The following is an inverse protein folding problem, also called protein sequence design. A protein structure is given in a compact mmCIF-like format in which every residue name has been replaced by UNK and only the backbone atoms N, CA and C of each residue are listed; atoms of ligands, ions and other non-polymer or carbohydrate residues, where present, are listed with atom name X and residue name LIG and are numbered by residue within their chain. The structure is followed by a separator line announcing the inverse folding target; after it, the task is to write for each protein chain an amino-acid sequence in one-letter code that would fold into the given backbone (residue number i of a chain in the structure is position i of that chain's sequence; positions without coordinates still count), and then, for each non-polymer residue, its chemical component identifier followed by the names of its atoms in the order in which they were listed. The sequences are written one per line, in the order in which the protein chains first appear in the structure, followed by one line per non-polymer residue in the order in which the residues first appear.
data_IF_806438880173
#
_entry.id   IF_806438880173
#
_cell.length_a   1.000
_cell.length_b   1.000
_cell.length_c   1.000
_cell.angle_alpha   90.00
_cell.angle_beta   90.00
_cell.angle_gamma   90.00
#
_symmetry.space_group_name_H-M   'P 1'
#
loop_
_entity.id
_entity.type
_entity.pdbx_description
1 polymer ?
#
# COMPACT_ATOMS: atom_id res chain seq x y z
N UNK A 1 -16.06 -1.94 7.80
CA UNK A 1 -14.81 -1.55 8.63
C UNK A 1 -13.91 -1.70 8.20
N UNK A 2 -12.83 -0.77 7.42
CA UNK A 2 -11.71 -0.86 6.23
C UNK A 2 -10.65 -0.33 6.99
N UNK A 3 -9.38 -1.21 6.33
CA UNK A 3 -8.09 -0.66 7.15
C UNK A 3 -7.87 0.06 5.99
N UNK A 4 -7.19 1.40 6.74
CA UNK A 4 -6.22 2.22 6.33
C UNK A 4 -4.95 2.56 7.14
N UNK A 5 -3.96 2.63 6.11
CA UNK A 5 -2.74 2.89 6.61
C UNK A 5 -1.92 4.08 6.27
N UNK A 6 -1.20 4.82 7.24
CA UNK A 6 0.00 6.21 7.04
C UNK A 6 1.17 4.44 6.66
N UNK A 7 2.13 5.10 5.79
CA UNK A 7 2.96 4.32 5.24
C UNK A 7 4.45 5.14 5.52
N UNK A 8 5.24 4.33 6.28
CA UNK A 8 6.94 4.84 6.05
C UNK A 8 7.40 3.94 5.22
N UNK A 9 9.02 4.02 4.90
CA UNK A 9 10.31 2.81 5.14
C UNK A 9 9.67 1.81 6.04
N UNK A 10 9.79 2.38 7.36
CA UNK A 10 10.37 2.07 8.22
C UNK A 10 9.36 1.16 9.09
N UNK A 11 8.32 1.63 8.78
CA UNK A 11 7.28 1.27 9.59
C UNK A 11 5.56 1.48 9.27
N UNK A 12 4.45 1.44 9.54
CA UNK A 12 3.24 1.70 8.95
C UNK A 12 2.72 2.22 10.62
N UNK A 13 1.51 2.91 10.43
CA UNK A 13 0.38 3.19 11.39
C UNK A 13 -0.88 3.14 10.77
N UNK A 14 -1.71 2.32 11.44
CA UNK A 14 -2.68 1.75 10.90
C UNK A 14 -3.90 1.81 11.62
N UNK A 15 -5.37 2.54 11.18
CA UNK A 15 -6.67 3.02 11.51
C UNK A 15 -7.68 1.15 10.82
N UNK A 16 -8.37 1.96 11.52
CA UNK A 16 -10.53 1.25 11.07
C UNK A 16 -10.93 2.48 11.06
N UNK A 17 -12.19 2.17 10.06
CA UNK A 17 -13.20 3.24 9.59
C UNK A 17 -14.00 2.73 10.55
N UNK A 18 -14.69 4.01 11.13
CA UNK A 18 -16.08 3.36 11.81
C UNK A 18 -17.21 2.67 10.65
N UNK A 19 -18.41 2.91 11.00
CA UNK A 19 -19.78 1.93 10.91
C UNK A 19 -20.03 2.90 9.22
N UNK A 20 -20.23 4.18 9.59
CA UNK A 20 -20.10 5.30 8.53
C UNK A 20 -19.07 5.39 7.32
N UNK A 21 -17.94 5.13 7.12
CA UNK A 21 -16.82 4.78 6.52
C UNK A 21 -15.64 6.19 6.99
N UNK A 22 -15.95 6.97 8.27
CA UNK A 22 -14.84 7.39 8.78
C UNK A 22 -13.60 6.93 9.25
N UNK A 23 -12.80 7.89 8.99
CA UNK A 23 -11.70 7.41 9.80
C UNK A 23 -10.89 8.43 10.94
N UNK A 24 -9.73 8.17 11.66
CA UNK A 24 -9.58 8.52 12.19
C UNK A 24 -7.74 8.61 12.43
N UNK A 25 -6.56 8.83 12.31
CA UNK A 25 -5.31 8.44 12.22
C UNK A 25 -4.38 9.48 12.90
N UNK A 26 -4.00 9.41 13.86
CA UNK A 26 -2.76 10.07 14.72
C UNK A 26 -1.31 9.56 14.39
N UNK A 27 -0.61 10.35 13.93
CA UNK A 27 1.14 10.12 13.39
C UNK A 27 1.90 10.99 14.26
N UNK A 28 2.67 10.21 14.56
CA UNK A 28 4.03 10.75 14.94
C UNK A 28 4.75 12.01 14.54
N UNK A 29 5.03 13.05 14.97
CA UNK A 29 5.78 13.77 13.96
C UNK A 29 7.07 13.24 13.52
N UNK A 30 7.72 12.65 14.53
CA UNK A 30 8.90 12.01 13.96
C UNK A 30 8.72 11.23 12.35
N UNK A 31 7.89 10.48 12.34
CA UNK A 31 7.47 9.41 11.13
C UNK A 31 6.73 10.79 9.99
N UNK A 32 6.64 11.89 10.02
CA UNK A 32 6.11 12.93 8.69
C UNK A 32 7.33 13.30 7.56
N UNK A 33 7.06 13.59 6.98
CA UNK A 33 8.00 13.91 5.71
C UNK A 33 7.55 15.03 4.74
N UNK A 34 8.58 15.52 4.02
CA UNK A 34 7.79 16.41 3.69
C UNK A 34 7.00 15.67 2.30
N UNK A 35 6.94 14.85 1.89
CA UNK A 35 6.09 13.99 0.92
C UNK A 35 5.86 12.96 1.97
N UNK A 36 4.28 12.31 2.16
CA UNK A 36 3.73 10.92 2.75
C UNK A 36 2.74 10.30 2.13
N UNK A 37 3.05 8.95 2.12
CA UNK A 37 1.98 8.13 1.54
C UNK A 37 0.83 7.67 2.60
N UNK A 38 -0.56 7.83 2.23
CA UNK A 38 -1.56 7.67 3.11
C UNK A 38 -2.06 5.92 2.09
N UNK A 39 -2.20 4.75 2.67
CA UNK A 39 -2.96 3.42 1.98
C UNK A 39 -4.14 3.19 2.34
N UNK A 40 -4.23 2.95 1.09
CA UNK A 40 -6.08 2.53 1.02
C UNK A 40 -6.60 0.68 0.61
N UNK A 41 -6.37 0.11 1.70
CA UNK A 41 -6.52 -1.55 1.24
C UNK A 41 -8.24 -1.54 1.14
N UNK A 42 -8.75 -2.03 0.31
CA UNK A 42 -10.00 -2.85 -0.04
C UNK A 42 -10.70 -4.16 0.07
N UNK A 43 -9.55 -4.95 0.65
CA UNK A 43 -10.07 -6.42 0.21
C UNK A 43 -11.49 -6.97 1.26
N UNK A 44 -11.66 -5.83 2.75
CA UNK A 44 -12.80 -6.55 3.37
C UNK A 44 -13.79 -6.22 2.56
N UNK A 45 -13.72 -4.77 1.86
CA UNK A 45 -15.08 -4.39 1.18
C UNK A 45 -15.42 -5.22 -0.37
N UNK A 46 -14.17 -5.41 -0.78
CA UNK A 46 -14.06 -6.48 -1.95
C UNK A 46 -14.96 -7.61 -1.96
N UNK A 47 -14.93 -8.14 -0.37
CA UNK A 47 -15.31 -9.53 -0.20
C UNK A 47 -16.56 -9.26 -0.21
N UNK A 48 -17.07 -8.44 0.89
CA UNK A 48 -18.64 -7.96 0.72
C UNK A 48 -19.25 -8.27 -0.72
N UNK A 49 -18.65 -7.43 -1.64
CA UNK A 49 -19.43 -7.09 -2.93
C UNK A 49 -19.15 -8.29 -3.73
N UNK A 50 -18.52 -9.30 -3.36
CA UNK A 50 -18.16 -10.58 -4.35
C UNK A 50 -19.19 -11.08 -3.73
N UNK A 51 -19.71 -11.08 -2.73
CA UNK A 51 -20.15 -12.12 -1.77
C UNK A 51 -21.46 -11.69 -2.06
N UNK A 52 -22.08 -10.50 -2.43
CA UNK A 52 -23.59 -10.20 -2.80
C UNK A 52 -23.94 -10.06 -4.30
N UNK A 53 -22.87 -10.28 -4.73
CA UNK A 53 -22.63 -10.39 -6.33
C UNK A 53 -22.75 -12.21 -6.78
N UNK A 54 -22.49 -12.75 -5.74
CA UNK A 54 -22.50 -14.05 -6.11
C UNK A 54 -20.86 -14.63 -6.96
N UNK A 55 -19.94 -13.42 -6.64
CA UNK A 55 -18.67 -14.08 -7.73
C UNK A 55 -18.12 -15.09 -6.72
N UNK A 56 -17.25 -15.85 -7.63
CA UNK A 56 -16.11 -16.74 -6.63
C UNK A 56 -14.84 -15.45 -6.32
N UNK A 57 -14.30 -16.14 -5.54
CA UNK A 57 -13.29 -15.54 -4.80
C UNK A 57 -12.14 -15.29 -5.86
N UNK A 58 -12.58 -15.02 -6.81
CA UNK A 58 -11.34 -14.12 -7.66
C UNK A 58 -11.81 -12.43 -8.41
N UNK A 59 -10.26 -12.14 -8.80
CA UNK A 59 -10.16 -10.69 -9.29
C UNK A 59 -11.60 -10.15 -10.38
N UNK A 60 -12.60 -9.67 -9.53
CA UNK A 60 -13.70 -8.96 -10.29
C UNK A 60 -14.13 -7.98 -10.44
N UNK A 61 -14.86 -7.68 -11.65
CA UNK A 61 -15.05 -6.24 -11.92
C UNK A 61 -15.89 -5.59 -11.27
N UNK A 62 -16.37 -5.91 -9.84
CA UNK A 62 -17.10 -5.29 -8.73
C UNK A 62 -15.88 -4.80 -7.65
N UNK A 63 -14.65 -5.30 -7.70
CA UNK A 63 -13.01 -5.05 -6.89
C UNK A 63 -12.73 -3.92 -7.20
N UNK A 64 -12.46 -3.00 -5.75
CA UNK A 64 -11.75 -1.64 -5.66
C UNK A 64 -10.30 -2.24 -5.85
N UNK A 65 -9.42 -1.66 -6.92
CA UNK A 65 -7.85 -1.80 -6.63
C UNK A 65 -7.69 -0.88 -5.84
N UNK A 66 -6.44 -1.06 -5.22
CA UNK A 66 -5.78 -0.27 -3.77
C UNK A 66 -5.45 0.86 -4.47
N UNK A 67 -4.99 2.17 -3.65
CA UNK A 67 -5.09 3.00 -3.98
C UNK A 67 -4.39 3.72 -2.84
N UNK A 68 -3.12 4.77 -3.28
CA UNK A 68 -2.57 5.25 -2.18
C UNK A 68 -2.60 6.58 -2.40
N UNK A 69 -2.28 7.91 -1.69
CA UNK A 69 -1.81 9.20 -1.69
C UNK A 69 -1.26 9.97 -1.03
N UNK A 70 -0.31 10.47 -1.81
CA UNK A 70 0.86 11.50 -1.72
C UNK A 70 0.48 12.63 -0.93
N UNK A 71 0.92 13.48 0.16
CA UNK A 71 0.61 14.47 0.95
C UNK A 71 1.79 15.13 1.47
N UNK A 72 1.44 16.62 1.51
CA UNK A 72 2.47 16.86 2.11
C UNK A 72 3.00 17.35 3.60
N UNK A 73 3.54 16.95 4.65
CA UNK A 73 3.85 17.37 5.45
C UNK A 73 4.02 18.51 6.45
N UNK A 74 3.57 19.68 5.07
CA UNK A 74 2.84 20.67 5.36
C UNK A 74 1.48 21.28 5.11
N UNK A 75 0.90 20.04 4.86
CA UNK A 75 -0.43 20.32 3.96
C UNK A 75 -1.08 20.20 5.37
N UNK A 76 -2.03 20.85 6.41
CA UNK A 76 -3.64 20.24 6.52
C UNK A 76 -4.58 19.55 6.17
N UNK A 77 -4.40 18.29 6.45
CA UNK A 77 -5.48 17.32 5.83
C UNK A 77 -6.77 17.41 6.92
N UNK A 78 -7.37 18.46 6.58
CA UNK A 78 -8.82 18.08 6.92
C UNK A 78 -10.09 18.43 6.51
N UNK A 79 -10.89 17.65 6.81
CA UNK A 79 -12.71 17.30 5.86
C UNK A 79 -12.09 16.91 4.63
N UNK A 80 -11.16 16.32 4.29
CA UNK A 80 -10.53 15.71 3.23
C UNK A 80 -11.29 14.92 2.37
N UNK A 81 -12.27 15.07 1.34
CA UNK A 81 -12.18 13.62 0.38
C UNK A 81 -11.82 13.26 -0.80
N UNK A 82 -11.51 11.90 -0.42
CA UNK A 82 -10.77 11.18 -1.56
C UNK A 82 -12.22 10.58 -2.33
N UNK A 83 -11.49 10.59 -3.47
CA UNK A 83 -12.59 10.22 -4.66
C UNK A 83 -12.01 8.56 -5.31
N UNK A 84 -12.41 7.32 -4.95
CA UNK A 84 -11.76 6.21 -4.94
C UNK A 84 -12.70 5.66 -6.03
N UNK A 85 -12.14 5.75 -6.93
CA UNK A 85 -12.30 5.18 -8.72
C UNK A 85 -12.40 4.02 -8.56
N UNK A 86 -13.18 3.04 -9.22
CA UNK A 86 -13.62 1.70 -9.83
C UNK A 86 -12.13 1.48 -10.46
N UNK A 87 -11.06 0.84 -10.03
CA UNK A 87 -9.92 0.49 -10.64
C UNK A 87 -9.99 -0.41 -11.71
N UNK A 88 -10.27 -0.60 -13.24
CA UNK A 88 -10.09 -1.68 -13.67
C UNK A 88 -8.68 -2.74 -13.69
N UNK A 89 -9.05 -3.64 -13.44
CA UNK A 89 -7.79 -4.54 -13.51
C UNK A 89 -7.43 -5.21 -14.76
N UNK A 90 -5.79 -4.66 -14.67
CA UNK A 90 -5.81 -5.43 -16.05
C UNK A 90 -4.27 -6.52 -15.42
N UNK A 91 -5.26 -7.60 -16.37
CA UNK A 91 -4.92 -9.86 -16.17
C UNK A 91 -4.05 -9.33 -17.16
N UNK A 92 -2.72 -9.66 -16.98
CA UNK A 92 -2.17 -10.53 -17.86
C UNK A 92 -0.87 -9.70 -19.00
N UNK A 93 -0.70 -8.23 -18.49
CA UNK A 93 1.05 -8.09 -19.21
C UNK A 93 1.93 -8.58 -19.18
N UNK A 94 2.20 -9.10 -19.85
CA UNK A 94 3.43 -9.97 -19.95
C UNK A 94 4.70 -8.36 -20.76
N UNK A 95 5.22 -8.26 -19.28
CA UNK A 95 5.81 -7.15 -19.86
C UNK A 95 7.76 -7.55 -19.64
N UNK A 96 8.04 -7.73 -21.10
CA UNK A 96 9.35 -8.00 -21.05
C UNK A 96 10.54 -6.47 -20.89
N UNK A 97 10.78 -6.45 -19.94
CA UNK A 97 12.17 -5.46 -19.38
C UNK A 97 13.28 -5.85 -19.61
N UNK A 98 13.82 -5.22 -20.63
CA UNK A 98 15.05 -5.89 -20.81
C UNK A 98 16.32 -5.13 -20.01
N UNK A 99 16.41 -4.71 -18.86
CA UNK A 99 16.74 -4.20 -17.89
C UNK A 99 16.02 -3.50 -16.70
N UNK A 100 15.46 -4.34 -16.11
CA UNK A 100 14.98 -3.85 -15.12
C UNK A 100 15.22 -2.54 -13.87
N UNK A 101 14.90 -1.62 -13.57
CA UNK A 101 15.55 -1.01 -12.58
C UNK A 101 15.85 -2.07 -11.19
N UNK A 102 16.98 -1.81 -10.47
CA UNK A 102 17.26 -2.67 -9.38
C UNK A 102 15.61 -2.41 -8.30
N UNK A 103 14.81 -3.57 -8.04
CA UNK A 103 14.01 -4.01 -6.86
C UNK A 103 14.77 -3.56 -5.74
N UNK A 104 13.76 -2.74 -5.19
CA UNK A 104 14.44 -2.32 -3.76
C UNK A 104 13.11 -3.28 -2.68
N UNK A 105 14.12 -3.81 -1.83
CA UNK A 105 13.50 -4.92 -0.45
C UNK A 105 13.92 -4.36 0.49
N UNK A 106 12.92 -4.01 1.35
CA UNK A 106 13.25 -3.41 2.52
C UNK A 106 12.00 -4.17 3.56
N UNK A 107 13.67 -4.03 4.95
CA UNK A 107 12.97 -5.17 5.93
C UNK A 107 13.02 -4.52 7.32
N UNK A 108 11.63 -4.31 8.26
CA UNK A 108 11.87 -3.02 9.17
C UNK A 108 12.01 -2.01 8.53
N UNK A 109 12.43 -1.24 7.99
CA UNK A 109 13.45 0.27 7.17
C UNK A 109 15.04 -0.47 6.75
N UNK A 110 15.17 -1.38 6.60
CA UNK A 110 16.81 -2.06 6.56
C UNK A 110 16.52 -3.13 5.03
N UNK A 111 17.65 -2.09 4.00
CA UNK A 111 17.37 -2.84 2.60
C UNK A 111 17.80 -3.80 2.80
N UNK A 112 17.48 -4.97 2.02
CA UNK A 112 17.94 -6.67 2.09
C UNK A 112 17.76 -7.18 0.57
N UNK A 113 18.20 -8.21 0.58
CA UNK A 113 18.07 -8.89 -0.92
C UNK A 113 16.90 -9.52 -0.93
N UNK A 114 16.29 -9.64 -2.47
CA UNK A 114 14.89 -10.37 -2.42
C UNK A 114 15.16 -11.69 -2.25
N UNK A 115 15.74 -12.53 -2.12
CA UNK A 115 15.96 -13.79 -1.81
C UNK A 115 15.87 -13.61 0.02
N UNK A 116 16.45 -13.16 0.68
CA UNK A 116 15.98 -12.90 1.92
C UNK A 116 14.89 -12.26 2.19
N UNK A 117 14.22 -11.81 1.23
CA UNK A 117 12.94 -10.65 1.71
C UNK A 117 11.93 -11.82 1.25
N UNK A 118 11.86 -12.47 0.48
CA UNK A 118 11.06 -13.48 0.11
C UNK A 118 11.03 -15.10 1.10
N UNK A 119 11.92 -15.47 1.37
CA UNK A 119 12.17 -15.96 2.68
C UNK A 119 11.14 -15.71 3.82
N UNK A 120 12.09 -14.01 4.46
CA UNK A 120 11.04 -13.89 5.47
C UNK A 120 9.52 -13.78 5.51
N UNK A 121 9.03 -13.37 4.43
CA UNK A 121 7.65 -13.20 4.15
C UNK A 121 7.12 -14.67 3.60
N UNK A 122 7.49 -15.93 3.41
CA UNK A 122 7.14 -17.27 2.92
C UNK A 122 7.27 -17.91 4.56
N UNK A 123 7.91 -17.48 5.51
CA UNK A 123 8.16 -18.20 6.53
C UNK A 123 7.44 -17.45 7.94
N UNK A 124 7.34 -16.14 7.51
CA UNK A 124 6.45 -15.56 8.49
C UNK A 124 4.77 -15.09 8.05
N UNK A 125 3.59 -15.58 7.80
CA UNK A 125 2.60 -15.50 7.57
C UNK A 125 2.16 -14.22 7.80
N UNK A 126 2.30 -13.96 9.32
CA UNK A 126 2.09 -12.67 10.17
C UNK A 126 2.23 -10.95 9.92
N UNK A 127 3.74 -11.29 9.03
CA UNK A 127 4.29 -9.65 8.68
C UNK A 127 3.09 -8.92 7.75
N UNK A 128 3.24 -7.97 7.75
CA UNK A 128 2.54 -7.02 7.07
C UNK A 128 3.57 -6.74 5.55
N UNK A 129 2.89 -7.33 4.70
CA UNK A 129 3.48 -6.46 3.10
C UNK A 129 2.89 -5.52 2.37
N UNK A 130 3.93 -4.65 2.05
CA UNK A 130 3.08 -3.35 0.79
C UNK A 130 3.94 -3.33 0.04
N UNK A 131 3.40 -3.27 -1.37
CA UNK A 131 3.87 -3.14 -2.62
C UNK A 131 3.77 -1.50 -3.03
N UNK A 132 4.61 -1.22 -3.52
CA UNK A 132 4.58 0.26 -4.25
C UNK A 132 5.10 0.30 -5.56
N UNK A 133 4.66 1.15 -6.64
CA UNK A 133 5.47 1.50 -7.82
C UNK A 133 5.46 3.07 -8.04
N UNK A 134 6.20 3.31 -9.24
CA UNK A 134 6.47 5.11 -9.68
C UNK A 134 6.32 6.22 -8.74
N UNK A 135 5.61 6.85 -8.31
CA UNK A 135 5.74 7.87 -7.47
C UNK A 135 5.89 7.67 -5.61
N UNK A 136 4.54 6.82 -5.58
CA UNK A 136 4.94 6.40 -4.62
C UNK A 136 6.15 5.62 -3.94
N UNK A 137 6.72 4.88 -4.27
CA UNK A 137 8.17 3.99 -4.48
C UNK A 137 9.19 5.26 -4.05
N UNK A 138 8.93 6.47 -4.86
CA UNK A 138 9.86 6.97 -5.17
C UNK A 138 10.02 8.17 -3.96
N UNK A 139 8.69 8.22 -3.17
CA UNK A 139 8.44 8.83 -1.97
C UNK A 139 8.30 8.14 -0.67
N UNK A 140 8.51 6.96 -0.84
CA UNK A 140 8.87 5.99 0.10
C UNK A 140 10.17 5.62 0.60
N UNK A 141 10.95 5.51 -0.43
CA UNK A 141 12.27 5.44 -0.73
C UNK A 141 13.22 6.24 -0.28
N UNK A 142 13.03 7.99 -0.55
CA UNK A 142 13.50 9.13 -0.73
C UNK A 142 14.43 8.78 -1.99
N UNK A 143 14.03 8.05 -3.03
CA UNK A 143 15.35 7.53 -3.91
C UNK A 143 14.73 8.15 -5.45
N UNK A 144 14.91 8.77 -6.01
CA UNK A 144 14.04 9.27 -7.49
C UNK A 144 14.44 8.30 -8.67
N UNK A 145 15.36 7.29 -8.40
CA UNK A 145 15.66 6.71 -9.55
C UNK A 145 14.74 5.00 -9.44
N UNK A 146 14.09 4.76 -8.31
CA UNK A 146 13.55 3.65 -7.75
C UNK A 146 12.15 3.62 -8.49
N UNK A 147 11.90 2.40 -9.21
CA UNK A 147 10.45 2.33 -10.40
C UNK A 147 9.66 1.13 -9.03
N UNK A 148 10.10 0.32 -8.45
CA UNK A 148 9.44 -0.93 -7.86
C UNK A 148 9.93 -1.25 -6.27
N UNK A 149 9.22 -0.42 -4.88
CA UNK A 149 9.81 -0.71 -3.65
C UNK A 149 8.78 -2.30 -2.46
N UNK A 150 9.17 -2.97 -2.02
CA UNK A 150 8.75 -3.98 -1.53
C UNK A 150 9.02 -3.79 0.30
N UNK A 151 7.97 -3.61 0.50
CA UNK A 151 8.14 -3.41 2.31
C UNK A 151 7.26 -4.51 3.13
N UNK A 152 8.67 -4.91 3.65
CA UNK A 152 7.63 -6.14 5.07
C UNK A 152 8.02 -5.39 6.51
N UNK A 153 7.47 -6.03 7.31
CA UNK A 153 7.04 -5.61 8.61
C UNK A 153 6.58 -6.39 9.35
N UNK A 154 7.85 -6.75 10.43
CA UNK A 154 7.32 -7.49 11.47
C UNK A 154 6.22 -6.60 12.68
N UNK A 155 5.19 -7.21 12.56
CA UNK A 155 4.23 -6.62 13.72
C UNK A 155 4.70 -6.36 15.18
#
# INVERSE_FOLDING_TARGET
MQKFFFISRSTYVKTLTNQNGYFSLEISDDLIKDENVLYFNFDKLNEIKRKENNVRDSISGYDYGEQAIIFSGKEKIENRQFEINYGGFEIGAVVILKNPPPDYYYFDGKNISQEKFEKLRKENHGYQYFFFEGREAKVLAEDGFIDDLHLLFSN
#
